data_IF_372435080960
#
_entry.id   IF_372435080960
#
_cell.length_a   1.000
_cell.length_b   1.000
_cell.length_c   1.000
_cell.angle_alpha   90.00
_cell.angle_beta   90.00
_cell.angle_gamma   90.00
#
_symmetry.space_group_name_H-M   'P 1'
#
loop_
_entity.id
_entity.type
_entity.pdbx_description
1 polymer ?
#
# COMPACT_ATOMS: atom_id res chain seq x y z
N UNK A 1 11.58 13.99 -8.39
CA UNK A 1 9.86 13.60 -8.77
C UNK A 1 10.55 12.66 -9.99
N UNK A 2 9.89 11.77 -9.49
CA UNK A 2 9.97 11.00 -11.05
C UNK A 2 9.28 10.96 -11.44
N UNK A 3 8.46 11.60 -12.50
CA UNK A 3 7.64 11.78 -13.76
C UNK A 3 8.11 10.65 -14.49
N UNK A 4 6.71 9.46 -15.44
CA UNK A 4 6.21 8.77 -16.37
C UNK A 4 5.08 9.48 -16.89
N UNK A 5 5.41 8.86 -18.19
CA UNK A 5 4.19 8.70 -19.11
C UNK A 5 3.73 7.18 -19.36
N UNK A 6 2.34 7.92 -18.66
CA UNK A 6 1.82 6.25 -18.46
C UNK A 6 0.46 6.56 -19.40
N UNK A 7 0.43 5.10 -20.01
CA UNK A 7 -0.57 4.44 -21.00
C UNK A 7 -1.61 3.71 -20.31
N UNK A 8 -2.70 4.65 -20.01
CA UNK A 8 -3.88 3.50 -19.54
C UNK A 8 -4.45 2.80 -20.70
N UNK A 9 -4.68 1.41 -20.99
CA UNK A 9 -4.97 0.47 -21.52
C UNK A 9 -6.46 0.07 -20.90
N UNK A 10 -7.38 -0.47 -21.83
CA UNK A 10 -8.27 -1.13 -22.07
C UNK A 10 -9.25 -1.82 -22.80
N UNK A 11 -8.96 -3.32 -22.21
CA UNK A 11 -9.18 -4.47 -23.02
C UNK A 11 -7.38 -4.77 -23.99
N UNK A 12 -6.59 -4.43 -24.03
CA UNK A 12 -5.21 -4.66 -25.16
C UNK A 12 -5.03 -3.18 -25.42
N UNK A 13 -6.27 -2.35 -25.98
CA UNK A 13 -6.13 -1.09 -26.42
C UNK A 13 -6.36 0.23 -25.55
N UNK A 14 -4.93 1.09 -26.22
CA UNK A 14 -4.42 2.46 -25.32
C UNK A 14 -5.63 3.06 -25.36
N UNK A 15 -6.95 3.71 -24.57
CA UNK A 15 -7.16 4.45 -24.30
C UNK A 15 -7.39 5.86 -23.88
N UNK A 16 -6.22 6.23 -23.11
CA UNK A 16 -5.49 7.59 -22.90
C UNK A 16 -3.65 7.23 -22.35
N UNK A 17 -3.42 8.19 -22.74
CA UNK A 17 -2.15 8.94 -22.35
C UNK A 17 -2.31 9.84 -22.02
N UNK A 18 -1.65 9.89 -20.78
CA UNK A 18 -0.98 10.58 -19.62
C UNK A 18 0.87 11.18 -19.69
N UNK A 19 0.85 12.29 -19.94
CA UNK A 19 2.16 12.93 -19.22
C UNK A 19 2.65 13.26 -18.24
N UNK A 20 3.52 13.26 -18.13
CA UNK A 20 4.10 13.86 -16.51
C UNK A 20 3.61 12.73 -15.38
N UNK A 21 2.79 11.70 -15.33
CA UNK A 21 1.84 11.34 -14.16
C UNK A 21 3.01 11.24 -12.75
N UNK A 22 2.79 11.47 -11.51
CA UNK A 22 3.33 10.89 -10.47
C UNK A 22 3.16 9.79 -10.05
N UNK A 23 3.42 8.57 -10.36
CA UNK A 23 3.42 7.19 -10.00
C UNK A 23 3.41 6.92 -8.53
N UNK A 24 3.91 7.83 -7.70
CA UNK A 24 3.73 7.70 -5.87
C UNK A 24 2.92 8.87 -5.63
N UNK A 25 2.42 8.93 -4.11
CA UNK A 25 1.92 9.99 -3.04
C UNK A 25 3.03 10.07 -2.42
N UNK A 26 3.82 11.26 -2.59
CA UNK A 26 4.85 12.42 -2.08
C UNK A 26 3.92 12.73 -0.68
N UNK A 27 2.92 12.96 -0.35
CA UNK A 27 2.00 13.20 1.05
C UNK A 27 2.30 12.42 2.12
N UNK A 28 2.33 11.19 1.44
CA UNK A 28 2.35 9.87 2.34
C UNK A 28 3.66 10.15 3.73
N UNK A 29 4.54 10.98 3.08
CA UNK A 29 6.07 10.79 4.26
C UNK A 29 5.93 11.83 5.07
N UNK A 30 4.96 11.77 5.86
CA UNK A 30 4.59 12.96 6.95
C UNK A 30 4.73 12.21 8.75
N UNK A 31 5.44 13.32 9.27
CA UNK A 31 5.10 12.74 10.69
C UNK A 31 4.25 12.17 11.07
N UNK A 32 4.32 11.30 11.76
CA UNK A 32 2.84 10.38 12.48
C UNK A 32 1.82 10.41 11.29
N UNK A 33 1.97 9.58 10.01
CA UNK A 33 1.17 9.81 9.22
C UNK A 33 0.62 8.31 9.15
N UNK A 34 -0.95 8.53 9.13
CA UNK A 34 -2.07 7.76 8.83
C UNK A 34 -1.59 6.64 7.84
N UNK A 35 -1.62 5.57 7.80
CA UNK A 35 -1.63 4.54 6.78
C UNK A 35 -2.54 3.57 7.01
N UNK A 36 -3.82 3.43 5.92
CA UNK A 36 -5.05 2.33 6.53
C UNK A 36 -4.30 0.83 6.19
N UNK A 37 -4.80 0.32 7.54
CA UNK A 37 -4.43 -1.04 7.44
C UNK A 37 -5.05 -2.16 6.74
N UNK A 38 -4.20 -3.52 6.19
CA UNK A 38 -5.02 -4.24 6.36
C UNK A 38 -6.37 -4.59 6.37
N UNK A 39 -6.95 -4.92 4.98
CA UNK A 39 -8.25 -5.46 5.03
C UNK A 39 -9.48 -4.67 5.83
N UNK A 40 -8.67 -3.32 6.00
CA UNK A 40 -10.02 -1.79 6.69
C UNK A 40 -10.10 -1.02 5.29
N UNK A 41 -11.19 -0.61 4.86
CA UNK A 41 -11.89 0.60 4.31
C UNK A 41 -12.02 1.83 4.90
N UNK A 42 -12.04 2.78 3.96
CA UNK A 42 -12.56 4.00 4.03
C UNK A 42 -13.96 3.84 4.82
N UNK A 43 -13.49 5.00 5.84
CA UNK A 43 -15.18 5.43 6.19
C UNK A 43 -16.12 5.93 5.49
N UNK A 44 -17.37 5.43 5.34
CA UNK A 44 -18.56 5.12 3.63
C UNK A 44 -17.93 4.73 2.41
N UNK A 45 -17.03 3.42 2.73
CA UNK A 45 -16.66 2.79 1.34
C UNK A 45 -16.34 1.59 2.16
N UNK A 46 -17.17 0.50 0.88
CA UNK A 46 -16.81 -1.11 0.82
C UNK A 46 -15.63 -1.78 0.78
N UNK A 47 -14.72 -0.59 -0.18
CA UNK A 47 -13.34 -1.13 -0.66
C UNK A 47 -11.99 -1.39 0.14
N UNK A 48 -12.54 -2.57 0.63
CA UNK A 48 -10.73 -2.75 1.78
C UNK A 48 -9.20 -3.34 0.53
N UNK A 49 -8.32 -2.81 1.68
CA UNK A 49 -6.80 -3.33 0.98
C UNK A 49 -6.82 -4.82 1.54
N UNK A 50 -6.26 -5.24 -0.25
CA UNK A 50 -6.38 -6.75 -0.40
C UNK A 50 -4.73 -7.26 -0.98
N UNK A 51 -4.05 -8.16 -0.77
CA UNK A 51 -2.70 -8.78 -1.21
C UNK A 51 -3.53 -8.37 -2.74
N UNK A 52 -1.85 -7.94 -3.71
CA UNK A 52 -2.42 -7.74 -5.06
C UNK A 52 -2.60 -8.93 -5.58
N UNK A 53 -3.38 -9.79 -6.37
CA UNK A 53 -3.62 -10.82 -7.46
C UNK A 53 -1.67 -11.54 -7.70
N UNK A 54 -1.13 -10.63 -7.93
CA UNK A 54 0.40 -11.41 -8.43
C UNK A 54 1.09 -11.03 -7.28
N UNK A 55 1.20 -10.36 -6.48
CA UNK A 55 2.02 -10.33 -5.28
C UNK A 55 2.97 -12.17 -5.32
N UNK A 56 4.11 -12.03 -5.38
CA UNK A 56 4.93 -13.21 -5.36
C UNK A 56 5.59 -13.28 -4.18
N UNK A 57 5.38 -12.22 -3.38
CA UNK A 57 6.56 -12.27 -1.78
C UNK A 57 5.80 -13.60 -1.42
N UNK A 58 4.85 -13.81 -1.24
CA UNK A 58 3.88 -15.23 0.35
C UNK A 58 3.71 -16.58 -0.28
N UNK A 59 4.50 -16.56 -1.54
CA UNK A 59 4.27 -17.57 -2.33
C UNK A 59 2.67 -18.53 -2.47
N UNK A 60 2.68 -19.75 -1.83
CA UNK A 60 0.80 -20.41 -1.83
C UNK A 60 0.58 -20.10 -0.59
N UNK A 61 1.05 -19.99 0.60
CA UNK A 61 0.39 -19.54 1.29
C UNK A 61 0.24 -18.18 2.36
N UNK A 62 -1.28 -18.07 2.58
CA UNK A 62 -1.60 -16.75 2.62
C UNK A 62 -2.97 -16.37 3.53
N UNK A 63 -2.08 -16.79 4.94
CA UNK A 63 -2.59 -16.32 5.59
C UNK A 63 -2.79 -14.38 6.49
N UNK A 64 -4.17 -14.64 6.33
CA UNK A 64 -4.28 -12.96 6.75
C UNK A 64 -3.51 -12.45 8.00
N UNK A 65 -3.27 -13.23 8.66
CA UNK A 65 -2.84 -12.95 10.20
C UNK A 65 -0.88 -12.73 9.69
N UNK A 66 -0.37 -13.06 8.90
CA UNK A 66 1.15 -12.86 8.54
C UNK A 66 1.31 -11.52 7.54
N UNK A 67 0.16 -11.59 6.92
CA UNK A 67 0.01 -10.66 5.75
C UNK A 67 -0.66 -9.16 6.97
N UNK A 68 -0.81 -9.39 7.63
CA UNK A 68 -1.54 -7.99 8.61
C UNK A 68 -0.18 -7.60 9.03
N UNK A 69 0.21 -8.22 9.85
CA UNK A 69 1.79 -8.34 10.65
C UNK A 69 3.12 -7.75 9.58
N UNK A 70 2.96 -8.50 8.54
CA UNK A 70 4.29 -7.62 7.67
C UNK A 70 3.59 -5.93 6.82
N UNK A 71 1.73 -6.07 6.25
CA UNK A 71 1.74 -4.56 6.10
C UNK A 71 2.01 -3.53 6.85
N UNK A 72 2.46 -3.48 8.28
CA UNK A 72 2.54 -2.73 8.89
C UNK A 72 3.84 -1.74 9.07
N UNK A 73 3.83 -0.42 8.57
CA UNK A 73 4.70 0.62 8.23
C UNK A 73 5.12 0.96 10.33
N UNK A 74 6.08 0.07 10.55
CA UNK A 74 6.97 0.88 11.79
C UNK A 74 7.86 1.19 11.59
N UNK A 75 8.40 2.77 12.22
CA UNK A 75 9.95 2.95 12.13
C UNK A 75 10.82 1.84 12.48
N UNK A 76 12.05 1.70 11.78
CA UNK A 76 12.94 0.78 11.72
C UNK A 76 13.69 0.60 13.38
N UNK A 77 13.16 1.58 13.96
CA UNK A 77 14.00 1.26 15.47
C UNK A 77 12.68 0.99 16.32
N UNK A 78 12.03 0.97 15.64
CA UNK A 78 10.83 0.22 17.12
C UNK A 78 10.86 -0.50 18.23
N UNK A 79 11.75 -0.98 18.12
CA UNK A 79 12.23 -2.02 18.99
C UNK A 79 12.77 -1.53 20.40
N UNK A 80 13.35 -0.08 20.15
CA UNK A 80 13.83 0.64 21.04
C UNK A 80 12.61 1.36 22.02
N UNK A 81 11.74 1.53 21.51
CA UNK A 81 10.34 1.85 22.19
C UNK A 81 9.98 0.69 23.17
N UNK A 82 10.06 0.44 24.64
CA UNK A 82 9.54 -0.37 25.49
C UNK A 82 8.08 -0.07 25.36
N UNK A 83 7.20 -1.35 24.86
CA UNK A 83 6.10 -1.66 25.67
C UNK A 83 5.71 -1.05 26.53
N UNK A 84 5.15 -0.22 26.66
CA UNK A 84 4.36 0.39 28.46
C UNK A 84 3.75 -1.01 28.58
N UNK A 85 4.04 -1.64 29.76
CA UNK A 85 3.58 -2.11 30.75
C UNK A 85 2.45 -1.96 31.39
N UNK A 86 1.01 -2.23 31.07
CA UNK A 86 0.37 -1.83 32.35
C UNK A 86 0.33 -2.36 33.55
#
# INVERSE_FOLDING_TARGET
MVKKDVKIRKNGEIIKKLSEVVIFDNQVYSKNQQFRLFLSSKAGKDAVLKLYKNCNFYGTIQDNETIFFDSLVVPNDYYKFPRLQD
#
